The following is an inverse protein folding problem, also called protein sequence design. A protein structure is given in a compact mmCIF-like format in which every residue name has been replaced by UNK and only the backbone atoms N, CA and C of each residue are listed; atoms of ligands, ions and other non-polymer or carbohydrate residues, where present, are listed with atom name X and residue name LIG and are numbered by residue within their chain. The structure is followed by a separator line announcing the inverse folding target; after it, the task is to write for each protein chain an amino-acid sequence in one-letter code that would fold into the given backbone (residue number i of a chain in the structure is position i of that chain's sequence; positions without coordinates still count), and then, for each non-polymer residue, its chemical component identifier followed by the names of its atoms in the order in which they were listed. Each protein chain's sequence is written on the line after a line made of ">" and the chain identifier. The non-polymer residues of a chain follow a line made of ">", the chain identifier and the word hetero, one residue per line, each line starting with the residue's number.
data_IF_261986751456
#
_entry.id   IF_261986751456
#
_cell.length_a   1.000
_cell.length_b   1.000
_cell.length_c   1.000
_cell.angle_alpha   90.00
_cell.angle_beta   90.00
_cell.angle_gamma   90.00
#
_symmetry.space_group_name_H-M   'P 1'
#
loop_
_entity.id
_entity.type
_entity.pdbx_description
1 polymer ?
#
# COMPACT_ATOMS: atom_id res chain seq x y z
N UNK A 1 -25.80 23.52 6.00
CA UNK A 1 -25.27 22.56 6.40
C UNK A 1 -24.45 21.76 5.61
N UNK A 2 -22.74 21.69 6.02
CA UNK A 2 -21.96 21.40 4.82
C UNK A 2 -22.01 19.36 4.54
N UNK A 3 -21.94 19.37 3.37
CA UNK A 3 -22.06 17.94 3.00
C UNK A 3 -20.62 17.76 3.01
N UNK A 4 -20.17 17.06 4.10
CA UNK A 4 -18.99 16.31 4.13
C UNK A 4 -18.90 14.92 3.50
N UNK A 5 -20.18 14.37 2.93
CA UNK A 5 -19.63 13.53 2.07
C UNK A 5 -19.63 13.98 0.39
N UNK A 6 -19.54 15.32 0.04
CA UNK A 6 -19.49 15.61 -1.38
C UNK A 6 -17.80 16.08 -1.59
N UNK A 7 -17.25 16.34 0.05
CA UNK A 7 -16.09 16.59 0.24
C UNK A 7 -14.80 15.82 -0.55
N UNK A 8 -13.74 16.71 -1.08
CA UNK A 8 -12.70 16.12 -1.91
C UNK A 8 -11.57 16.05 0.09
N UNK A 9 -10.98 14.70 -0.86
CA UNK A 9 -10.35 13.81 0.70
C UNK A 9 -9.28 14.86 1.28
N UNK A 10 -8.69 15.86 0.24
CA UNK A 10 -7.71 16.95 0.75
C UNK A 10 -8.50 18.42 1.26
N UNK A 11 -9.80 18.54 1.05
CA UNK A 11 -10.79 19.31 1.86
C UNK A 11 -10.92 18.99 2.93
N UNK A 12 -11.14 17.90 3.41
CA UNK A 12 -11.27 16.51 4.48
C UNK A 12 -10.24 17.15 5.72
N UNK A 13 -9.39 17.25 5.00
CA UNK A 13 -8.04 16.76 5.90
C UNK A 13 -7.70 18.71 6.33
N UNK A 14 -7.61 19.24 5.74
CA UNK A 14 -7.28 20.84 6.13
C UNK A 14 -8.46 21.16 7.16
N UNK A 15 -9.89 20.42 6.63
CA UNK A 15 -11.10 20.90 8.00
C UNK A 15 -10.64 20.06 8.69
N UNK A 16 -10.11 19.12 8.83
CA UNK A 16 -9.87 17.83 10.26
C UNK A 16 -8.27 18.42 10.67
N UNK A 17 -7.10 19.19 10.19
CA UNK A 17 -6.26 19.76 10.76
C UNK A 17 -6.56 20.97 11.33
N UNK A 18 -7.77 21.50 11.21
CA UNK A 18 -8.18 22.66 11.50
C UNK A 18 -9.12 22.39 13.04
N UNK A 19 -9.45 21.10 13.28
CA UNK A 19 -9.98 20.45 14.71
C UNK A 19 -11.74 20.19 14.24
N UNK A 20 -11.77 20.24 12.50
CA UNK A 20 -13.04 19.51 12.25
C UNK A 20 -13.35 18.44 12.76
N UNK A 21 -14.03 18.13 13.50
CA UNK A 21 -14.17 16.40 13.98
C UNK A 21 -15.34 15.71 13.15
N UNK A 22 -16.32 16.23 12.60
CA UNK A 22 -17.46 15.69 11.58
C UNK A 22 -16.27 15.40 10.15
N UNK A 23 -15.24 16.09 9.42
CA UNK A 23 -14.48 15.79 8.88
C UNK A 23 -13.57 14.78 9.31
N UNK A 24 -12.88 14.47 9.84
CA UNK A 24 -12.77 13.83 10.27
C UNK A 24 -12.99 12.05 10.67
N UNK A 25 -13.87 12.05 11.22
CA UNK A 25 -14.80 11.60 11.12
C UNK A 25 -15.78 10.55 9.51
N UNK A 26 -15.72 11.49 8.87
CA UNK A 26 -16.05 10.89 7.21
C UNK A 26 -14.70 10.79 6.49
N UNK A 27 -13.78 11.37 7.29
CA UNK A 27 -12.07 10.48 6.61
C UNK A 27 -12.16 9.41 6.31
N UNK A 28 -12.29 9.09 8.56
CA UNK A 28 -12.03 7.92 8.75
C UNK A 28 -13.00 6.58 8.35
N UNK A 29 -14.36 7.22 8.54
CA UNK A 29 -15.26 6.02 7.56
C UNK A 29 -14.46 5.31 5.89
N UNK A 30 -13.81 6.50 5.12
CA UNK A 30 -13.79 6.09 3.57
C UNK A 30 -12.15 5.59 4.00
N UNK A 31 -11.48 5.71 4.77
CA UNK A 31 -9.48 5.04 4.86
C UNK A 31 -10.09 3.77 5.87
N UNK A 32 -10.78 3.61 6.42
CA UNK A 32 -11.05 2.30 7.43
C UNK A 32 -11.52 1.25 6.49
N UNK A 33 -12.01 1.28 5.15
CA UNK A 33 -12.41 0.50 4.68
C UNK A 33 -10.62 0.22 3.41
N UNK A 34 -10.12 1.48 3.27
CA UNK A 34 -8.63 1.36 2.92
C UNK A 34 -7.54 0.72 3.38
N UNK A 35 -7.48 0.69 4.96
CA UNK A 35 -7.03 -0.18 6.14
C UNK A 35 -7.14 -1.08 6.18
N UNK A 36 -8.35 -1.91 5.79
CA UNK A 36 -9.02 -2.95 5.76
C UNK A 36 -8.28 -3.73 4.62
N UNK A 37 -8.20 -3.27 3.38
CA UNK A 37 -7.93 -3.60 1.98
C UNK A 37 -6.51 -4.04 2.20
N UNK A 38 -5.29 -2.94 2.80
CA UNK A 38 -4.07 -3.19 2.77
C UNK A 38 -3.89 -4.17 4.04
N UNK A 39 -4.48 -3.81 4.93
CA UNK A 39 -4.06 -5.36 6.24
C UNK A 39 -4.24 -6.47 5.41
N UNK A 40 -5.90 -6.89 4.23
CA UNK A 40 -6.36 -8.58 4.18
C UNK A 40 -5.21 -8.81 3.21
N UNK A 41 -3.73 -7.91 2.26
CA UNK A 41 -2.65 -8.41 1.70
C UNK A 41 -1.65 -8.74 2.65
N UNK A 42 -1.43 -8.53 4.22
CA UNK A 42 -0.54 -9.25 4.63
C UNK A 42 -1.19 -10.80 5.58
N UNK A 43 -2.47 -10.84 5.83
CA UNK A 43 -2.75 -12.28 6.91
C UNK A 43 -4.66 -12.40 6.08
N UNK A 44 -4.56 -13.74 5.93
CA UNK A 44 -5.72 -14.15 5.42
C UNK A 44 -6.90 -14.46 6.83
N UNK A 45 -5.87 -14.25 8.44
CA UNK A 45 -6.73 -14.55 9.29
C UNK A 45 -7.58 -13.13 9.69
N UNK A 46 -9.08 -13.44 10.10
CA UNK A 46 -9.52 -12.75 10.05
C UNK A 46 -9.88 -11.52 11.43
N UNK A 47 -9.25 -11.89 12.46
CA UNK A 47 -8.65 -11.09 13.57
C UNK A 47 -7.78 -10.61 13.44
N UNK A 48 -6.72 -11.13 12.98
CA UNK A 48 -5.51 -10.70 12.71
C UNK A 48 -5.56 -9.75 11.89
N UNK A 49 -6.50 -9.67 10.46
CA UNK A 49 -6.63 -8.57 9.26
C UNK A 49 -7.66 -7.32 10.28
N UNK A 50 -8.43 -7.55 11.18
CA UNK A 50 -9.00 -6.94 11.88
C UNK A 50 -7.63 -5.56 12.80
N UNK A 51 -6.92 -6.28 13.73
CA UNK A 51 -6.15 -5.77 14.49
C UNK A 51 -5.04 -5.11 13.51
N UNK A 52 -4.86 -5.05 12.51
CA UNK A 52 -3.86 -4.93 11.27
C UNK A 52 -4.61 -3.20 10.73
N UNK A 53 -5.84 -3.49 10.99
CA UNK A 53 -6.36 -2.46 9.99
C UNK A 53 -6.29 -1.38 11.49
N UNK A 54 -6.56 -2.06 12.38
CA UNK A 54 -6.61 -0.61 13.65
C UNK A 54 -5.50 -0.39 13.96
N UNK A 55 -4.01 -1.05 13.43
CA UNK A 55 -3.01 -0.12 13.46
C UNK A 55 -2.26 0.76 12.54
N UNK A 56 -3.53 -0.20 10.79
CA UNK A 56 -3.09 0.99 9.92
C UNK A 56 -4.05 2.47 10.38
N UNK A 57 -4.74 2.18 11.04
CA UNK A 57 -5.74 3.95 11.23
C UNK A 57 -4.64 4.73 12.01
N UNK A 58 -3.84 4.14 12.82
CA UNK A 58 -3.10 4.97 13.69
C UNK A 58 -2.32 6.21 12.80
N UNK A 59 -1.70 4.81 11.44
CA UNK A 59 -0.72 5.09 10.27
C UNK A 59 -1.26 6.43 9.48
N UNK A 60 -2.88 6.11 9.21
CA UNK A 60 -3.95 7.08 8.69
C UNK A 60 -3.96 8.52 9.53
N UNK A 61 -4.11 8.43 11.29
CA UNK A 61 -4.15 9.97 11.88
C UNK A 61 -3.11 10.73 11.54
N UNK A 62 -2.25 9.75 11.18
CA UNK A 62 -0.41 10.34 11.39
C UNK A 62 -0.44 11.66 10.31
N UNK A 63 -1.18 10.53 9.16
CA UNK A 63 -0.93 11.70 7.72
C UNK A 63 -2.26 12.03 7.60
N UNK A 64 -3.01 12.27 8.19
CA UNK A 64 -3.95 13.73 8.21
C UNK A 64 -3.10 14.62 8.85
N UNK A 65 -2.41 14.57 10.02
CA UNK A 65 -2.12 15.48 10.87
C UNK A 65 -0.20 16.29 10.02
N UNK A 66 0.02 15.63 9.05
CA UNK A 66 1.27 15.15 8.39
C UNK A 66 1.33 16.01 6.94
N UNK A 67 0.09 15.96 6.15
CA UNK A 67 -0.09 15.75 4.82
C UNK A 67 -0.02 17.17 4.63
N UNK A 68 0.37 18.02 3.49
CA UNK A 68 0.29 18.88 3.13
C UNK A 68 0.10 18.90 1.22
N UNK A 69 -0.46 19.83 0.90
CA UNK A 69 -1.25 19.71 -0.07
C UNK A 69 0.07 20.12 -1.08
N UNK A 70 0.57 21.01 -0.86
CA UNK A 70 1.81 21.01 -1.93
C UNK A 70 2.65 19.93 -2.22
N UNK A 71 2.68 18.50 -2.30
CA UNK A 71 3.41 17.75 -2.41
C UNK A 71 2.71 16.94 -3.23
N UNK A 72 3.67 16.47 -4.17
CA UNK A 72 3.46 16.32 -5.69
C UNK A 72 2.72 15.05 -5.56
N UNK A 73 1.64 14.28 -4.41
CA UNK A 73 1.45 13.02 -4.67
C UNK A 73 -0.29 13.74 -3.53
N UNK A 74 -1.53 13.08 -4.19
CA UNK A 74 -2.58 12.80 -3.95
C UNK A 74 -2.69 12.41 -2.28
N UNK A 75 -3.63 13.31 -1.27
CA UNK A 75 -4.20 12.47 -0.01
C UNK A 75 -3.91 10.97 0.05
N UNK A 76 -4.74 10.48 -0.74
CA UNK A 76 -5.06 8.93 -0.97
C UNK A 76 -3.51 8.46 -0.69
N UNK A 77 -2.66 8.68 -1.79
CA UNK A 77 -1.42 8.16 -2.34
C UNK A 77 -0.18 8.20 -0.93
N UNK A 78 -0.59 9.19 -0.70
CA UNK A 78 -0.13 9.74 0.73
C UNK A 78 -0.45 8.62 2.04
N UNK A 79 -1.46 8.68 2.56
CA UNK A 79 -2.67 8.07 3.67
C UNK A 79 -2.43 6.43 3.35
N UNK A 80 -2.30 5.87 2.15
CA UNK A 80 -2.20 4.20 1.97
C UNK A 80 -0.97 4.05 2.16
N UNK A 81 0.41 4.92 1.97
CA UNK A 81 1.90 4.48 2.41
C UNK A 81 1.82 4.78 3.96
N UNK A 82 1.53 5.83 4.75
CA UNK A 82 1.29 6.03 6.07
C UNK A 82 0.56 4.40 6.84
N UNK A 83 -0.30 4.16 6.00
CA UNK A 83 -1.15 2.73 6.73
C UNK A 83 -0.18 1.74 6.65
N UNK A 84 0.29 1.29 5.55
CA UNK A 84 1.02 0.23 5.28
C UNK A 84 2.26 0.51 6.03
N UNK A 85 3.02 1.51 6.14
CA UNK A 85 4.20 1.76 6.89
C UNK A 85 3.80 1.35 8.66
N UNK A 86 2.82 1.58 8.95
CA UNK A 86 2.64 1.34 10.39
C UNK A 86 2.16 -0.28 10.42
N UNK A 87 1.31 -0.94 9.49
CA UNK A 87 1.37 -2.11 9.26
C UNK A 87 2.30 -2.86 9.25
N UNK A 88 3.13 -2.45 8.59
CA UNK A 88 4.84 -3.03 8.55
C UNK A 88 5.33 -2.66 9.57
N UNK A 89 4.88 -1.57 10.64
CA UNK A 89 5.89 -1.55 12.21
C UNK A 89 5.28 -2.57 13.29
N UNK A 90 3.51 -2.49 13.16
CA UNK A 90 2.88 -3.69 13.88
C UNK A 90 3.56 -4.99 13.96
N UNK A 91 3.99 -5.12 12.40
CA UNK A 91 4.00 -6.98 12.10
C UNK A 91 5.54 -7.09 12.70
N UNK A 92 6.55 -5.95 12.31
CA UNK A 92 7.78 -6.03 12.78
C UNK A 92 7.67 -6.51 14.23
N UNK A 93 7.21 -6.04 14.75
CA UNK A 93 6.89 -5.89 16.53
C UNK A 93 6.73 -7.42 17.11
N UNK A 94 5.71 -7.70 16.17
CA UNK A 94 4.82 -9.09 16.53
C UNK A 94 6.01 -10.47 16.48
N UNK A 95 6.64 -10.10 15.50
CA UNK A 95 8.08 -10.65 15.17
C UNK A 95 9.00 -10.97 15.34
N UNK A 96 9.52 -10.11 16.32
CA UNK A 96 10.59 -9.43 17.38
C UNK A 96 10.23 -9.78 18.57
N UNK A 97 8.82 -9.96 18.76
CA UNK A 97 8.87 -10.51 20.42
C UNK A 97 8.09 -12.17 20.39
N UNK A 98 7.78 -12.74 19.22
CA UNK A 98 7.76 -13.96 18.78
C UNK A 98 9.51 -14.48 18.35
N UNK A 99 10.15 -14.94 18.71
CA UNK A 99 11.33 -15.56 18.59
C UNK A 99 11.47 -17.10 17.77
N UNK A 100 10.70 -16.52 16.61
CA UNK A 100 10.38 -17.77 15.59
C UNK A 100 12.03 -17.48 14.99
N UNK A 101 11.82 -19.34 14.84
CA UNK A 101 13.26 -19.87 14.41
C UNK A 101 13.49 -19.75 13.06
N UNK A 102 14.66 -19.30 12.32
CA UNK A 102 14.65 -19.14 10.58
C UNK A 102 14.10 -20.23 9.99
N UNK A 103 13.61 -21.62 10.36
CA UNK A 103 13.04 -22.56 9.41
C UNK A 103 11.59 -22.08 9.42
N UNK A 104 10.94 -21.19 9.34
CA UNK A 104 9.68 -20.39 9.01
C UNK A 104 9.72 -19.41 7.84
N UNK A 105 10.67 -19.08 6.95
CA UNK A 105 10.85 -18.70 5.84
C UNK A 105 9.92 -19.58 5.19
N UNK A 106 8.93 -18.92 4.53
CA UNK A 106 7.85 -19.68 3.89
C UNK A 106 8.54 -18.93 2.55
N UNK A 107 8.95 -20.14 1.85
CA UNK A 107 9.43 -20.01 0.22
C UNK A 107 7.91 -19.32 -0.52
N UNK A 108 8.60 -17.86 -1.15
CA UNK A 108 7.93 -17.14 -2.07
C UNK A 108 6.62 -17.74 -3.43
N UNK A 109 7.00 -18.93 -3.11
CA UNK A 109 6.31 -19.69 -4.51
C UNK A 109 4.89 -20.45 -3.29
N UNK A 110 4.79 -20.13 -2.42
CA UNK A 110 3.18 -20.61 -1.47
C UNK A 110 2.43 -19.39 -1.36
N UNK A 111 3.17 -18.09 -2.40
CA UNK A 111 1.93 -16.76 -1.89
C UNK A 111 1.15 -17.24 -3.17
N UNK A 112 0.68 -17.87 -4.31
CA UNK A 112 -0.02 -17.48 -5.45
C UNK A 112 -1.28 -18.27 -5.20
N UNK A 113 -2.04 -18.76 -4.07
CA UNK A 113 -3.28 -19.36 -4.16
C UNK A 113 -4.16 -18.89 -2.89
N UNK A 114 -3.94 -17.88 -2.78
CA UNK A 114 -5.57 -17.69 -1.41
C UNK A 114 -5.77 -15.95 -1.24
N UNK A 115 -6.64 -15.45 -1.89
CA UNK A 115 -7.03 -14.52 -2.20
C UNK A 115 -8.38 -14.40 -2.46
N UNK A 116 -8.92 -15.18 -2.04
CA UNK A 116 -10.97 -15.44 -2.48
C UNK A 116 -11.61 -14.63 -1.77
N UNK A 117 -12.18 -13.28 -1.94
CA UNK A 117 -13.06 -12.78 -0.95
C UNK A 117 -13.83 -12.49 -2.37
N UNK A 118 -15.64 -12.84 -1.92
CA UNK A 118 -16.81 -13.23 -3.08
C UNK A 118 -16.91 -12.18 -3.47
N UNK A 119 -15.74 -11.93 -4.42
CA UNK A 119 -15.92 -10.36 -5.18
C UNK A 119 -17.33 -11.03 -6.26
N UNK A 120 -18.06 -10.08 -6.67
CA UNK A 120 -19.28 -10.12 -7.68
C UNK A 120 -18.36 -10.61 -9.36
N UNK A 121 -18.96 -11.52 -10.14
CA UNK A 121 -18.27 -12.48 -11.40
C UNK A 121 -17.83 -11.22 -12.05
N UNK A 122 -18.46 -9.93 -12.25
CA UNK A 122 -18.24 -8.45 -12.95
C UNK A 122 -16.79 -8.19 -12.21
N UNK A 123 -16.48 -8.05 -11.41
CA UNK A 123 -15.35 -7.42 -10.51
C UNK A 123 -14.00 -8.13 -10.24
N UNK A 124 -14.45 -9.54 -10.38
CA UNK A 124 -13.54 -10.32 -10.93
C UNK A 124 -12.81 -10.63 -11.83
N UNK A 125 -13.89 -10.46 -13.37
CA UNK A 125 -12.97 -9.99 -14.74
C UNK A 125 -12.82 -8.88 -15.16
N UNK A 126 -12.82 -7.78 -14.18
CA UNK A 126 -12.49 -6.31 -14.44
C UNK A 126 -10.54 -6.54 -13.16
N UNK A 127 -10.73 -7.63 -12.34
CA UNK A 127 -9.71 -7.10 -11.72
C UNK A 127 -8.82 -8.42 -12.42
N UNK A 128 -8.61 -9.49 -12.65
CA UNK A 128 -7.57 -10.31 -13.44
C UNK A 128 -7.43 -9.63 -14.84
N UNK A 129 -8.74 -8.85 -15.47
CA UNK A 129 -8.03 -8.35 -16.53
C UNK A 129 -7.22 -7.43 -16.65
N UNK A 130 -7.28 -6.57 -15.73
CA UNK A 130 -6.58 -5.51 -15.03
C UNK A 130 -5.14 -5.56 -14.57
N UNK A 131 -4.84 -7.41 -13.49
CA UNK A 131 -3.88 -7.43 -13.14
C UNK A 131 -2.67 -8.10 -14.12
N UNK A 132 -3.31 -8.82 -15.35
CA UNK A 132 -2.74 -9.31 -16.50
C UNK A 132 -2.12 -7.90 -17.60
N UNK A 133 -3.01 -7.16 -17.25
CA UNK A 133 -2.53 -6.06 -17.83
C UNK A 133 -1.53 -5.30 -17.22
N UNK A 134 -1.12 -5.17 -15.95
CA UNK A 134 -0.35 -5.06 -15.36
C UNK A 134 1.08 -5.48 -15.44
N UNK A 135 1.03 -6.87 -15.50
CA UNK A 135 1.88 -7.85 -15.43
C UNK A 135 2.27 -7.85 -16.91
N UNK A 136 1.68 -8.21 -17.70
CA UNK A 136 2.44 -7.64 -19.23
C UNK A 136 2.99 -6.62 -19.17
N UNK A 137 2.60 -5.53 -18.95
CA UNK A 137 3.52 -4.20 -18.49
C UNK A 137 4.85 -4.16 -17.83
N UNK A 138 4.99 -4.72 -17.04
CA UNK A 138 5.91 -5.07 -15.39
C UNK A 138 7.06 -5.91 -16.87
N UNK A 139 6.16 -6.69 -17.88
CA UNK A 139 7.18 -7.70 -18.13
C UNK A 139 8.19 -7.73 -19.43
N UNK A 140 7.22 -6.49 -20.17
CA UNK A 140 7.48 -6.02 -21.34
C UNK A 140 8.62 -4.86 -20.76
N UNK A 141 8.25 -3.86 -20.05
CA UNK A 141 8.83 -2.53 -19.95
C UNK A 141 9.81 -2.11 -19.12
N UNK A 142 10.01 -3.08 -18.19
CA UNK A 142 10.74 -3.10 -16.91
C UNK A 142 11.99 -3.78 -17.23
N UNK A 143 13.48 -3.51 -16.44
CA UNK A 143 14.47 -4.09 -17.05
C UNK A 143 14.66 -5.07 -15.63
N UNK A 144 14.75 -6.35 -15.56
CA UNK A 144 15.45 -7.12 -14.62
C UNK A 144 15.68 -6.60 -12.86
N UNK A 145 16.51 -5.92 -12.94
CA UNK A 145 16.57 -4.72 -12.18
C UNK A 145 15.83 -4.30 -11.08
N UNK A 146 15.08 -3.52 -12.16
CA UNK A 146 13.62 -2.32 -11.96
C UNK A 146 12.53 -3.57 -11.40
N UNK A 147 12.38 -4.93 -11.78
CA UNK A 147 11.21 -5.54 -11.87
C UNK A 147 11.50 -6.24 -10.60
N UNK A 148 13.05 -7.14 -10.14
CA UNK A 148 13.18 -7.14 -8.73
C UNK A 148 13.28 -6.71 -7.78
N UNK A 149 13.68 -5.10 -7.92
CA UNK A 149 13.39 -4.31 -6.67
C UNK A 149 11.77 -3.61 -6.40
N UNK A 150 11.22 -3.60 -7.98
CA UNK A 150 9.50 -3.12 -7.69
C UNK A 150 8.96 -4.24 -6.75
N UNK A 151 9.04 -5.48 -7.24
CA UNK A 151 8.89 -6.65 -6.58
C UNK A 151 8.57 -6.98 -5.28
N UNK A 152 9.99 -6.48 -4.49
CA UNK A 152 10.54 -6.74 -3.42
C UNK A 152 9.90 -5.49 -2.46
N UNK A 153 10.13 -4.11 -2.87
CA UNK A 153 9.13 -3.25 -2.92
C UNK A 153 7.64 -3.81 -2.40
N UNK A 154 6.93 -4.19 -3.06
CA UNK A 154 5.34 -4.74 -3.26
C UNK A 154 5.35 -5.48 -1.81
N UNK A 155 5.75 -6.29 -1.56
CA UNK A 155 6.23 -7.43 -0.68
C UNK A 155 6.30 -6.55 0.73
N UNK A 156 6.11 -4.81 0.52
CA UNK A 156 6.64 -4.21 1.81
C UNK A 156 8.51 -4.28 2.63
N UNK A 157 9.19 -4.99 1.69
CA UNK A 157 10.37 -4.80 2.44
C UNK A 157 11.05 -3.55 2.23
N UNK A 158 12.06 -2.83 3.22
CA UNK A 158 12.51 -1.63 2.98
C UNK A 158 13.39 -1.58 2.59
N UNK A 159 13.55 -0.23 1.94
CA UNK A 159 14.78 -0.11 1.08
C UNK A 159 16.22 -0.29 1.28
N UNK A 160 16.19 -0.54 2.76
CA UNK A 160 17.67 -1.04 3.07
C UNK A 160 17.93 -2.39 2.85
N UNK A 161 17.23 -3.08 3.32
CA UNK A 161 16.88 -4.73 3.42
C UNK A 161 16.77 -4.87 1.28
N UNK A 162 16.02 -4.26 1.23
CA UNK A 162 16.04 -4.36 -0.69
C UNK A 162 17.52 -4.21 -1.14
N UNK A 163 18.14 -3.17 -0.87
CA UNK A 163 19.78 -2.79 -1.17
C UNK A 163 20.69 -4.04 -0.63
N UNK A 164 20.53 -4.37 0.78
CA UNK A 164 21.57 -5.98 0.91
C UNK A 164 20.85 -7.24 0.11
N UNK A 165 19.70 -7.45 0.05
CA UNK A 165 19.08 -8.49 -0.59
C UNK A 165 19.31 -8.66 -1.80
N UNK A 166 19.85 -7.24 -2.80
CA UNK A 166 20.16 -7.17 -4.26
C UNK A 166 21.72 -6.62 -4.32
N UNK A 167 22.14 -7.09 -3.38
CA UNK A 167 23.22 -5.86 -3.13
C UNK A 167 23.86 -4.57 -4.20
N UNK A 168 22.53 -3.88 -3.74
CA UNK A 168 22.70 -2.73 -4.28
C UNK A 168 22.87 -1.60 -3.17
N UNK A 169 23.10 -0.03 -3.54
CA UNK A 169 23.31 0.64 -2.74
C UNK A 169 21.30 1.13 -2.38
N UNK A 170 21.31 1.94 -1.25
CA UNK A 170 19.66 2.46 -1.35
C UNK A 170 19.31 3.26 -2.29
N UNK A 171 20.62 3.87 -2.63
CA UNK A 171 20.13 5.23 -3.16
C UNK A 171 19.89 4.19 -5.28
N UNK A 172 20.48 3.09 -5.59
CA UNK A 172 20.00 2.88 -6.43
C UNK A 172 18.83 2.17 -6.67
N UNK A 173 18.34 1.30 -5.37
CA UNK A 173 16.74 1.29 -5.32
C UNK A 173 16.41 2.03 -5.50
N UNK A 174 16.14 3.34 -5.09
CA UNK A 174 15.57 4.24 -5.10
C UNK A 174 14.85 4.63 -6.40
N UNK A 175 16.46 4.76 -7.42
CA UNK A 175 16.54 5.09 -8.68
C UNK A 175 15.54 4.18 -9.07
N UNK A 176 15.94 3.26 -9.09
CA UNK A 176 15.17 1.79 -9.97
C UNK A 176 13.71 1.75 -10.01
N UNK A 177 13.61 2.71 -8.39
CA UNK A 177 11.62 2.27 -8.30
C UNK A 177 11.10 3.92 -8.98
N UNK A 178 12.33 4.78 -9.24
CA UNK A 178 11.19 5.92 -9.90
C UNK A 178 11.50 5.40 -11.08
N UNK A 179 12.43 4.99 -11.76
CA UNK A 179 12.17 4.50 -13.27
C UNK A 179 10.72 3.50 -13.58
N UNK A 180 11.09 2.80 -12.83
CA UNK A 180 9.67 1.64 -13.15
C UNK A 180 8.67 2.53 -12.94
N UNK A 181 8.63 3.07 -11.70
CA UNK A 181 6.87 4.03 -11.82
C UNK A 181 6.97 4.62 -13.08
N UNK A 182 8.20 5.54 -13.51
CA UNK A 182 7.70 6.15 -14.49
C UNK A 182 7.47 5.27 -15.43
N UNK A 183 8.30 4.47 -16.22
CA UNK A 183 7.67 3.59 -17.40
C UNK A 183 6.36 3.41 -17.00
N UNK A 184 5.97 2.58 -16.12
CA UNK A 184 4.60 2.48 -15.63
C UNK A 184 3.40 3.29 -15.79
N UNK A 185 3.84 4.07 -15.53
CA UNK A 185 2.54 5.46 -15.39
C UNK A 185 2.57 5.52 -16.95
N UNK A 186 3.88 6.49 -17.82
CA UNK A 186 3.61 6.53 -19.26
C UNK A 186 3.03 5.54 -20.36
N UNK A 187 3.09 4.22 -19.76
CA UNK A 187 2.11 2.91 -20.49
C UNK A 187 0.62 3.06 -20.43
N UNK A 188 0.45 3.10 -19.17
CA UNK A 188 -0.87 3.40 -18.09
C UNK A 188 -1.76 4.29 -18.62
N UNK A 189 -0.74 5.59 -18.49
CA UNK A 189 -1.79 7.04 -19.47
C UNK A 189 -1.57 6.64 -20.36
N UNK A 190 -1.02 6.17 -21.43
CA UNK A 190 -1.47 6.04 -23.31
C UNK A 190 -2.40 5.18 -23.40
N UNK A 191 -2.99 4.39 -22.39
CA UNK A 191 -3.86 3.27 -22.66
C UNK A 191 -5.29 3.51 -21.79
N UNK A 192 -5.77 4.76 -21.65
CA UNK A 192 -7.06 5.47 -20.77
C UNK A 192 -7.27 6.77 -21.86
#
# INVERSE_FOLDING_TARGET
>A
MVNYSALSDEKLVILSQNNDTKAISELSLRYGKVSFAIASTFTSDSEECADLSQEGMIGFLSAVYSYRENENATFLTYASRCIRNKILSALRKLNSTKRIPDSLLVSLEQISETSAHPDTPENLILSESGAKLISSLIEEHLSKQEKDVLMLYLTGISYGDIAEKLNLSPKAVDSALQRARKKLREKLGNNF
#
